data_IF_010529776183
#
_entry.id   IF_010529776183
#
_cell.length_a   1.000
_cell.length_b   1.000
_cell.length_c   1.000
_cell.angle_alpha   90.00
_cell.angle_beta   90.00
_cell.angle_gamma   90.00
#
_symmetry.space_group_name_H-M   'P 1'
#
loop_
_entity.id
_entity.type
_entity.pdbx_description
1 polymer ?
#
# COMPACT_ATOMS: atom_id res chain seq x y z
N UNK A 1 -26.44 -21.82 23.45
CA UNK A 1 -26.67 -22.70 21.98
C UNK A 1 -26.47 -22.01 20.83
N UNK A 2 -26.63 -20.98 21.30
CA UNK A 2 -25.99 -19.95 19.56
C UNK A 2 -24.29 -19.61 19.23
N UNK A 3 -23.94 -20.37 20.31
CA UNK A 3 -22.16 -19.56 20.27
C UNK A 3 -21.61 -20.42 19.54
N UNK A 4 -21.87 -22.32 19.07
CA UNK A 4 -20.84 -23.01 17.98
C UNK A 4 -21.35 -22.68 16.69
N UNK A 5 -22.91 -21.91 16.38
CA UNK A 5 -22.88 -21.30 15.27
C UNK A 5 -22.39 -20.06 14.94
N UNK A 6 -22.58 -19.37 15.88
CA UNK A 6 -22.11 -17.67 15.71
C UNK A 6 -20.12 -17.69 15.38
N UNK A 7 -19.63 -18.57 16.56
CA UNK A 7 -18.36 -18.79 16.22
C UNK A 7 -17.75 -19.32 14.82
N UNK A 8 -18.42 -20.39 14.06
CA UNK A 8 -18.70 -20.82 12.56
C UNK A 8 -18.59 -19.66 11.67
N UNK A 9 -19.62 -18.76 11.90
CA UNK A 9 -20.13 -17.64 11.04
C UNK A 9 -18.83 -16.64 11.29
N UNK A 10 -18.28 -16.53 12.38
CA UNK A 10 -17.41 -15.36 12.65
C UNK A 10 -15.89 -15.79 11.73
N UNK A 11 -15.68 -16.98 11.98
CA UNK A 11 -14.69 -17.61 11.00
C UNK A 11 -14.92 -17.50 9.68
N UNK A 12 -15.76 -17.60 9.14
CA UNK A 12 -16.26 -17.22 7.57
C UNK A 12 -15.82 -15.86 7.44
N UNK A 13 -16.49 -15.51 7.99
CA UNK A 13 -16.35 -14.05 7.69
C UNK A 13 -14.72 -13.39 7.82
N UNK A 14 -13.83 -13.50 9.22
CA UNK A 14 -12.80 -13.72 8.87
C UNK A 14 -11.79 -14.04 8.00
N UNK A 15 -12.36 -15.35 6.84
CA UNK A 15 -11.50 -15.44 5.90
C UNK A 15 -11.81 -15.15 4.62
N UNK A 16 -13.12 -14.42 4.56
CA UNK A 16 -13.76 -13.21 3.55
C UNK A 16 -13.26 -12.32 3.44
N UNK A 17 -12.30 -11.65 4.79
CA UNK A 17 -12.18 -10.08 4.76
C UNK A 17 -10.67 -10.34 4.64
N UNK A 18 -9.85 -11.45 5.11
CA UNK A 18 -8.08 -11.86 4.71
C UNK A 18 -8.18 -11.84 3.17
N UNK A 19 -9.16 -12.73 3.07
CA UNK A 19 -8.54 -12.88 1.11
C UNK A 19 -9.15 -11.27 0.20
N UNK A 20 -9.93 -10.49 0.49
CA UNK A 20 -10.44 -9.54 -0.14
C UNK A 20 -8.91 -8.21 0.44
N UNK A 21 -8.67 -8.36 2.03
CA UNK A 21 -7.51 -7.90 1.92
C UNK A 21 -6.24 -8.33 1.29
N UNK A 22 -6.25 -9.40 1.31
CA UNK A 22 -4.63 -9.59 -0.02
C UNK A 22 -4.67 -9.42 -1.38
N UNK A 23 -6.24 -9.57 -1.67
CA UNK A 23 -6.57 -8.85 -3.20
C UNK A 23 -5.40 -7.55 -3.48
N UNK A 24 -6.55 -6.53 -2.08
CA UNK A 24 -6.09 -4.90 -2.59
C UNK A 24 -4.54 -5.15 -2.57
N UNK A 25 -3.81 -5.76 -1.29
CA UNK A 25 -2.43 -5.61 -1.08
C UNK A 25 -1.85 -6.28 -2.14
N UNK A 26 -2.07 -6.95 -3.22
CA UNK A 26 -1.67 -7.67 -4.21
C UNK A 26 -1.78 -6.67 -5.16
N UNK A 27 -3.17 -5.72 -5.46
CA UNK A 27 -3.30 -4.89 -6.46
C UNK A 27 -2.24 -3.85 -6.60
N UNK A 28 -1.94 -3.18 -5.42
CA UNK A 28 -1.18 -2.07 -5.00
C UNK A 28 0.11 -2.85 -4.90
N UNK A 29 0.60 -3.77 -4.85
CA UNK A 29 2.07 -3.92 -5.12
C UNK A 29 3.14 -4.54 -6.11
N UNK A 30 1.72 -4.27 -7.17
CA UNK A 30 1.90 -4.71 -8.11
C UNK A 30 2.13 -3.46 -9.44
N UNK A 31 1.87 -2.36 -9.00
CA UNK A 31 2.31 -1.22 -9.48
C UNK A 31 3.74 -0.92 -8.83
N UNK A 32 4.36 -1.66 -7.73
CA UNK A 32 5.63 -1.54 -7.13
C UNK A 32 6.57 -2.17 -7.64
N UNK A 33 6.09 -3.77 -8.70
CA UNK A 33 6.71 -4.99 -8.90
C UNK A 33 8.08 -4.90 -9.72
N UNK A 34 7.95 -3.37 -10.71
CA UNK A 34 8.64 -2.96 -11.73
C UNK A 34 9.21 -2.00 -10.91
N UNK A 35 9.31 -1.44 -10.33
CA UNK A 35 9.73 0.17 -9.72
C UNK A 35 10.76 -0.51 -8.52
N UNK A 36 11.69 0.53 -8.51
CA UNK A 36 13.12 0.69 -7.87
C UNK A 36 12.93 2.16 -6.84
N UNK A 37 14.11 2.04 -5.52
CA UNK A 37 13.86 3.24 -5.12
C UNK A 37 14.46 4.34 -6.01
N UNK A 38 13.94 5.39 -6.03
CA UNK A 38 14.79 6.72 -7.55
C UNK A 38 16.01 7.29 -6.46
N UNK A 39 16.46 6.77 -5.15
CA UNK A 39 17.47 7.19 -4.80
C UNK A 39 18.39 5.82 -4.56
N UNK A 40 18.44 4.97 -3.79
CA UNK A 40 19.13 4.14 -3.84
C UNK A 40 19.13 2.61 -4.52
N UNK A 41 17.85 2.81 -4.95
CA UNK A 41 17.78 2.05 -6.28
C UNK A 41 17.19 0.67 -5.31
N UNK A 42 16.76 0.43 -4.17
CA UNK A 42 16.15 -0.50 -3.46
C UNK A 42 15.22 -1.19 -4.67
N UNK A 43 14.93 -2.54 -4.62
CA UNK A 43 13.75 -2.96 -5.58
C UNK A 43 12.80 -3.96 -5.09
N UNK A 44 13.16 -4.59 -3.80
CA UNK A 44 12.56 -5.27 -2.78
C UNK A 44 10.77 -4.54 -2.61
N UNK A 45 9.77 -4.90 -3.05
CA UNK A 45 8.58 -4.31 -3.30
C UNK A 45 8.29 -4.02 -1.76
N UNK A 46 8.25 -5.04 -1.21
CA UNK A 46 7.78 -4.81 0.61
C UNK A 46 8.98 -3.79 1.27
N UNK A 47 9.77 -2.67 0.94
CA UNK A 47 10.52 -1.97 1.05
C UNK A 47 10.17 -0.62 0.45
N UNK A 48 9.22 -0.51 -0.82
CA UNK A 48 9.17 0.61 -1.51
C UNK A 48 7.62 1.06 -1.09
N UNK A 49 7.94 2.56 -1.21
CA UNK A 49 6.78 3.53 -0.35
C UNK A 49 7.16 4.50 -1.63
N UNK A 50 5.39 5.04 -1.71
CA UNK A 50 4.69 6.11 -2.13
C UNK A 50 4.93 7.39 -1.71
N UNK A 51 6.31 8.13 -1.74
CA UNK A 51 6.44 9.23 -0.91
C UNK A 51 5.65 10.14 -1.49
N UNK A 52 5.63 11.80 -0.86
CA UNK A 52 4.52 11.25 0.45
C UNK A 52 3.51 11.44 0.75
N UNK A 53 2.70 10.49 -0.28
CA UNK A 53 1.20 9.95 0.20
C UNK A 53 0.79 8.54 -0.15
N UNK A 54 1.93 7.56 0.75
CA UNK A 54 1.95 6.15 0.95
C UNK A 54 0.96 5.83 1.91
N UNK A 55 0.43 6.61 2.94
CA UNK A 55 -0.47 6.91 3.97
C UNK A 55 -1.88 6.72 3.86
N UNK A 56 -1.96 7.91 2.57
CA UNK A 56 -3.15 7.96 2.11
C UNK A 56 -3.36 7.43 1.07
N UNK A 57 -2.42 6.81 -0.07
CA UNK A 57 -2.75 5.69 -0.04
C UNK A 57 -3.49 4.58 0.14
N UNK A 58 -2.54 3.57 0.98
CA UNK A 58 -2.90 2.48 1.68
C UNK A 58 -4.21 2.45 2.56
N UNK A 59 -4.47 3.54 2.99
CA UNK A 59 -5.44 3.78 3.61
C UNK A 59 -7.05 3.67 2.81
N UNK A 60 -7.17 4.50 1.59
CA UNK A 60 -7.62 4.05 0.72
C UNK A 60 -7.90 2.84 0.73
N UNK A 61 -6.62 1.92 0.03
CA UNK A 61 -7.05 0.47 -0.61
C UNK A 61 -7.68 0.10 0.79
N UNK A 62 -7.06 -0.03 1.64
CA UNK A 62 -7.71 -0.71 3.19
C UNK A 62 -9.11 -0.43 3.65
N UNK A 63 -9.32 0.86 3.16
CA UNK A 63 -11.21 1.49 3.84
C UNK A 63 -12.15 1.42 2.57
N UNK A 64 -11.79 1.87 1.73
CA UNK A 64 -12.66 2.32 0.35
C UNK A 64 -12.53 1.03 -0.95
N UNK A 65 -11.37 -0.01 -0.52
CA UNK A 65 -11.36 -0.71 -1.87
C UNK A 65 -10.55 -0.14 -3.20
N UNK A 66 -10.95 -1.13 -3.80
CA UNK A 66 -10.49 -1.10 -5.18
C UNK A 66 -11.31 -0.99 -6.63
N UNK A 67 -11.95 -0.64 -6.06
CA UNK A 67 -13.26 -0.28 -7.39
C UNK A 67 -13.11 0.61 -7.90
N UNK A 68 -13.78 1.09 -9.28
CA UNK A 68 -13.39 1.71 -10.31
C UNK A 68 -13.04 3.00 -10.08
N UNK A 69 -14.10 4.46 -9.25
CA UNK A 69 -13.64 5.25 -8.47
C UNK A 69 -12.70 5.32 -7.56
N UNK A 70 -12.13 4.41 -6.55
CA UNK A 70 -10.98 4.46 -5.91
C UNK A 70 -9.57 4.22 -6.91
N UNK A 71 -9.73 3.43 -8.08
CA UNK A 71 -8.63 3.12 -8.49
C UNK A 71 -8.55 4.04 -9.61
N UNK A 72 -9.25 4.80 -9.64
CA UNK A 72 -8.65 6.45 -10.17
C UNK A 72 -8.19 7.65 -9.36
N UNK A 73 -8.64 7.45 -8.00
CA UNK A 73 -7.92 8.32 -6.83
C UNK A 73 -6.76 7.95 -6.31
N UNK A 74 -6.46 6.76 -6.40
CA UNK A 74 -5.17 5.98 -6.23
C UNK A 74 -4.17 6.32 -6.89
N UNK A 75 -4.63 5.80 -8.44
CA UNK A 75 -3.68 6.02 -9.43
C UNK A 75 -3.17 7.66 -9.75
N UNK A 76 -4.08 8.84 -9.43
CA UNK A 76 -3.49 9.58 -9.34
C UNK A 76 -2.55 10.43 -8.43
N UNK A 77 -2.70 9.94 -6.79
CA UNK A 77 -2.11 9.94 -5.85
C UNK A 77 -0.48 8.89 -5.89
N UNK A 78 -0.73 7.90 -6.91
CA UNK A 78 0.56 7.21 -7.19
C UNK A 78 1.56 7.98 -8.07
N UNK A 79 0.57 8.81 -9.08
CA UNK A 79 1.22 9.46 -10.06
C UNK A 79 2.06 10.94 -9.54
N UNK A 80 1.36 11.05 -8.13
CA UNK A 80 2.09 12.20 -7.81
C UNK A 80 2.60 11.90 -6.58
N UNK A 81 3.29 11.03 -6.76
CA UNK A 81 4.28 10.11 -5.49
C UNK A 81 5.46 9.70 -6.32
N UNK A 82 7.10 9.75 -5.57
CA UNK A 82 8.07 8.91 -5.88
C UNK A 82 7.91 7.63 -4.97
N UNK A 83 8.60 6.79 -5.76
CA UNK A 83 8.43 5.67 -5.06
C UNK A 83 10.46 5.25 -3.83
N UNK A 84 9.90 5.38 -3.26
CA UNK A 84 11.03 5.84 -2.12
C UNK A 84 11.18 4.17 -1.24
N UNK A 85 12.36 3.84 -0.78
CA UNK A 85 12.47 2.67 0.08
C UNK A 85 12.52 3.42 1.39
N UNK A 86 12.04 2.56 2.51
CA UNK A 86 12.21 2.88 3.99
C UNK A 86 13.16 4.08 4.56
N UNK A 87 14.29 3.41 4.58
CA UNK A 87 15.58 4.43 4.23
C UNK A 87 15.56 5.29 4.12
N UNK A 88 15.36 5.60 2.71
CA UNK A 88 15.12 7.02 2.11
C UNK A 88 14.14 7.78 2.50
N UNK A 89 12.81 7.34 2.71
CA UNK A 89 11.61 8.16 3.90
C UNK A 89 12.47 9.01 4.80
N UNK A 90 13.08 7.99 5.98
CA UNK A 90 13.35 8.52 7.03
C UNK A 90 14.30 9.68 6.62
N UNK A 91 15.29 9.10 5.92
CA UNK A 91 16.23 10.41 5.09
C UNK A 91 15.50 11.84 4.70
N UNK A 92 14.72 11.49 3.69
CA UNK A 92 13.66 12.60 3.63
C UNK A 92 13.21 13.39 4.93
N UNK A 93 12.74 12.50 5.73
CA UNK A 93 11.93 13.14 6.88
C UNK A 93 12.78 14.06 7.60
N UNK A 94 14.42 13.80 7.69
CA UNK A 94 15.15 14.12 8.50
C UNK A 94 15.99 15.52 7.61
N UNK A 95 15.74 15.49 6.60
CA UNK A 95 16.34 16.33 5.92
C UNK A 95 18.07 16.32 5.02
N UNK A 96 18.30 14.55 5.41
CA UNK A 96 19.37 14.07 5.15
C UNK A 96 19.81 14.12 3.64
N UNK A 97 18.22 14.12 2.94
CA UNK A 97 18.30 13.65 1.49
C UNK A 97 17.22 14.77 0.70
N UNK A 98 17.53 15.27 -0.62
CA UNK A 98 16.40 15.95 -0.97
C UNK A 98 15.92 15.39 -2.49
N UNK A 99 14.35 15.92 -2.89
CA UNK A 99 13.98 15.23 -3.84
C UNK A 99 15.02 15.76 -5.39
N UNK A 100 15.16 16.77 -4.99
CA UNK A 100 16.40 16.79 -6.98
C UNK A 100 17.27 16.32 -6.79
N UNK A 101 18.10 15.79 -5.63
CA UNK A 101 19.05 14.47 -5.80
C UNK A 101 18.57 13.04 -6.48
N UNK A 102 17.26 13.00 -7.02
CA UNK A 102 17.22 11.87 -7.85
C UNK A 102 16.97 11.96 -8.77
#
# INVERSE_FOLDING_TARGET
MGNAHYNKYKETIKKVARRNYRKRVKWLNDFLADKYCVHCKESETVCLKFYPHDLAIRRKVKRVGINEESQVEIKELINNSKVVCRNCWVKLDNDLIEFDTF
#
